data_IF_208571132911
#
_entry.id   IF_208571132911
#
_cell.length_a   1.000
_cell.length_b   1.000
_cell.length_c   1.000
_cell.angle_alpha   90.00
_cell.angle_beta   90.00
_cell.angle_gamma   90.00
#
_symmetry.space_group_name_H-M   'P 1'
#
loop_
_entity.id
_entity.type
_entity.pdbx_description
1 polymer ?
#
# COMPACT_ATOMS: atom_id res chain seq x y z
N UNK A 1 -13.99 -10.98 16.15
CA UNK A 1 -14.92 -12.04 14.85
C UNK A 1 -15.03 -10.54 14.77
N UNK A 2 -15.86 -9.63 14.65
CA UNK A 2 -16.65 -8.47 13.65
C UNK A 2 -14.99 -7.66 13.40
N UNK A 3 -14.51 -7.17 14.61
CA UNK A 3 -12.85 -6.71 14.18
C UNK A 3 -12.22 -7.08 13.00
N UNK A 4 -12.01 -8.75 12.89
CA UNK A 4 -11.36 -8.77 11.92
C UNK A 4 -11.98 -8.57 10.63
N UNK A 5 -13.19 -8.34 10.41
CA UNK A 5 -13.97 -8.27 9.43
C UNK A 5 -13.14 -6.66 8.87
N UNK A 6 -13.47 -5.57 10.32
CA UNK A 6 -13.73 -4.28 10.17
C UNK A 6 -11.58 -3.64 9.87
N UNK A 7 -10.67 -4.58 10.74
CA UNK A 7 -9.68 -4.20 9.97
C UNK A 7 -9.19 -4.94 8.79
N UNK A 8 -9.62 -5.80 8.50
CA UNK A 8 -9.78 -6.61 7.06
C UNK A 8 -10.18 -5.12 5.78
N UNK A 9 -11.74 -4.83 6.25
CA UNK A 9 -11.57 -3.49 5.00
C UNK A 9 -10.90 -2.37 4.94
N UNK A 10 -10.47 -1.68 6.35
CA UNK A 10 -9.58 -0.95 6.25
C UNK A 10 -8.45 -1.47 5.91
N UNK A 11 -7.81 -2.00 5.97
CA UNK A 11 -6.22 -2.34 5.40
C UNK A 11 -6.39 -2.93 3.72
N UNK A 12 -7.56 -3.12 3.65
CA UNK A 12 -7.72 -2.74 2.09
C UNK A 12 -7.80 -1.60 1.42
N UNK A 13 -9.10 -1.00 2.01
CA UNK A 13 -9.12 0.24 1.62
C UNK A 13 -7.55 0.78 1.82
N UNK A 14 -6.75 1.08 2.87
CA UNK A 14 -5.37 1.67 3.03
C UNK A 14 -3.98 1.55 2.00
N UNK A 15 -4.18 -0.17 1.86
CA UNK A 15 -3.16 -0.57 1.03
C UNK A 15 -3.77 0.09 -0.59
N UNK A 16 -4.80 -0.16 -1.27
CA UNK A 16 -5.10 0.61 -2.23
C UNK A 16 -5.22 1.80 -2.61
N UNK A 17 -5.08 2.54 -1.57
CA UNK A 17 -5.17 4.55 -1.23
C UNK A 17 -3.15 4.28 -1.49
N UNK A 18 -2.40 3.80 -0.48
CA UNK A 18 -0.86 3.53 -1.12
C UNK A 18 -0.71 3.38 -2.34
N UNK A 19 -1.13 2.28 -2.83
CA UNK A 19 -1.08 1.86 -4.54
C UNK A 19 -1.17 3.21 -5.53
N UNK A 20 -2.46 3.43 -5.23
CA UNK A 20 -3.29 4.84 -6.19
C UNK A 20 -2.17 5.84 -6.07
N UNK A 21 -1.73 6.54 -4.70
CA UNK A 21 -0.47 7.23 -4.41
C UNK A 21 1.03 7.00 -5.07
N UNK A 22 1.33 5.81 -4.79
CA UNK A 22 2.18 5.71 -5.06
C UNK A 22 2.70 5.95 -6.98
N UNK A 23 1.88 5.23 -7.43
CA UNK A 23 1.65 5.38 -9.36
C UNK A 23 1.61 6.87 -9.11
N UNK A 24 0.47 7.91 -8.75
CA UNK A 24 0.84 9.15 -8.92
C UNK A 24 2.48 9.70 -8.66
N UNK A 25 2.59 9.56 -7.70
CA UNK A 25 4.38 9.63 -7.10
C UNK A 25 5.44 9.38 -8.40
N UNK A 26 5.67 8.15 -9.12
CA UNK A 26 6.21 7.94 -9.82
C UNK A 26 5.80 8.30 -11.61
N UNK A 27 4.62 9.29 -12.07
CA UNK A 27 4.55 9.89 -12.97
C UNK A 27 4.75 11.46 -12.52
N UNK A 28 4.62 12.14 -11.33
CA UNK A 28 5.27 13.21 -10.76
C UNK A 28 7.13 12.70 -11.19
N UNK A 29 7.50 12.14 -11.04
CA UNK A 29 9.18 11.70 -10.98
C UNK A 29 8.84 11.64 -12.38
N UNK A 30 8.72 10.76 -13.10
CA UNK A 30 8.51 11.19 -14.55
C UNK A 30 8.42 11.98 -15.05
N UNK A 31 7.58 12.86 -14.82
CA UNK A 31 7.27 14.16 -15.45
C UNK A 31 8.22 15.34 -14.90
N UNK A 32 8.53 15.36 -13.59
CA UNK A 32 9.35 16.65 -12.72
C UNK A 32 10.71 16.35 -12.80
N UNK A 33 10.88 15.21 -12.19
CA UNK A 33 11.95 14.67 -12.11
C UNK A 33 13.50 14.92 -13.01
N UNK A 34 14.88 15.36 -12.62
CA UNK A 34 16.08 15.70 -13.12
C UNK A 34 17.27 15.23 -12.93
N UNK A 35 18.04 15.68 -12.83
CA UNK A 35 19.20 15.51 -12.45
C UNK A 35 19.54 15.48 -10.72
N UNK A 36 18.91 16.26 -10.05
CA UNK A 36 18.87 16.63 -8.64
C UNK A 36 17.91 15.43 -7.98
N UNK A 37 16.96 15.12 -8.73
CA UNK A 37 16.06 14.19 -8.01
C UNK A 37 16.94 13.01 -7.14
N UNK A 38 16.66 12.75 -6.11
CA UNK A 38 17.36 11.35 -5.05
C UNK A 38 16.60 10.27 -5.96
N UNK A 39 17.58 9.37 -6.33
CA UNK A 39 17.34 7.74 -6.76
C UNK A 39 16.25 7.25 -5.42
N UNK A 40 16.56 7.74 -3.81
CA UNK A 40 16.10 7.21 -3.06
C UNK A 40 14.80 7.24 -3.12
N UNK A 41 14.17 8.55 -3.83
CA UNK A 41 12.56 9.02 -4.24
C UNK A 41 11.75 7.92 -5.04
N UNK A 42 12.73 7.01 -5.98
CA UNK A 42 12.06 6.34 -6.57
C UNK A 42 12.18 4.90 -5.89
N UNK A 43 13.37 4.50 -5.03
CA UNK A 43 12.96 3.76 -4.32
C UNK A 43 11.89 3.77 -3.38
N UNK A 44 11.63 5.20 -2.76
CA UNK A 44 11.22 5.49 -1.59
C UNK A 44 9.75 4.48 -2.33
N UNK A 45 8.87 5.32 -3.57
CA UNK A 45 7.96 5.04 -4.25
C UNK A 45 7.75 3.30 -4.67
N UNK A 46 8.39 2.62 -4.65
CA UNK A 46 8.91 1.16 -5.29
C UNK A 46 8.42 0.58 -3.77
N UNK A 47 8.93 1.03 -2.94
CA UNK A 47 8.52 0.22 -1.50
C UNK A 47 6.73 0.73 -0.83
N UNK A 48 6.54 1.80 -1.06
CA UNK A 48 5.81 2.37 -0.74
C UNK A 48 4.39 1.33 -1.61
N UNK A 49 4.43 0.66 -2.84
CA UNK A 49 3.70 0.40 -3.68
C UNK A 49 3.71 -0.77 -2.76
N UNK A 50 4.68 -1.83 -3.02
CA UNK A 50 5.06 -3.23 -2.46
C UNK A 50 4.28 -3.17 -0.48
N UNK A 51 4.27 -2.29 0.21
CA UNK A 51 3.86 -1.79 1.41
C UNK A 51 1.66 -2.25 0.90
N UNK A 52 1.96 -1.23 0.14
CA UNK A 52 0.32 -0.95 -0.07
C UNK A 52 -0.30 -2.58 -0.21
N UNK A 53 0.62 -3.49 -1.45
CA UNK A 53 -0.08 -4.67 -1.72
C UNK A 53 -0.01 -5.65 -0.53
N UNK A 54 0.91 -5.59 0.20
CA UNK A 54 1.35 -6.60 1.28
C UNK A 54 -0.48 -5.66 2.19
N UNK A 55 -0.16 -4.47 2.77
CA UNK A 55 -1.76 -4.33 3.03
C UNK A 55 -2.95 -5.06 2.70
N UNK A 56 -3.02 -5.36 1.18
CA UNK A 56 -3.88 -5.50 0.66
C UNK A 56 -4.62 -7.17 0.90
N UNK A 57 -3.31 -7.86 0.73
CA UNK A 57 -2.99 -9.44 1.06
C UNK A 57 -3.41 -9.54 2.15
N UNK A 58 -2.98 -8.56 3.42
CA UNK A 58 -3.33 -8.93 5.03
C UNK A 58 -4.66 -9.01 5.40
N UNK A 59 -5.36 -7.95 4.50
CA UNK A 59 -6.64 -7.44 4.54
C UNK A 59 -7.27 -8.38 4.25
N UNK A 60 -6.78 -8.94 3.06
CA UNK A 60 -8.03 -10.32 2.42
C UNK A 60 -7.55 -11.68 3.32
N UNK A 61 -6.67 -11.54 3.92
CA UNK A 61 -6.24 -13.07 4.96
C UNK A 61 -7.18 -12.78 5.93
N UNK A 62 -7.05 -10.92 6.82
CA UNK A 62 -8.31 -10.95 7.53
C UNK A 62 -9.26 -11.01 7.68
N UNK A 63 -9.83 -11.22 6.24
CA UNK A 63 -11.69 -11.59 5.84
C UNK A 63 -11.70 -13.00 5.49
N UNK A 64 -10.79 -13.65 5.20
CA UNK A 64 -10.61 -15.26 4.98
C UNK A 64 -10.72 -15.93 5.72
N UNK A 65 -9.64 -15.75 6.92
CA UNK A 65 -9.13 -16.67 7.62
C UNK A 65 -10.25 -16.17 9.21
N UNK A 66 -10.89 -17.57 9.90
CA UNK A 66 -11.64 -17.26 10.76
C UNK A 66 -10.44 -17.57 11.92
N UNK A 67 -9.42 -17.62 11.74
CA UNK A 67 -8.76 -17.63 12.87
C UNK A 67 -8.91 -16.40 13.68
N UNK A 68 -9.36 -15.75 15.36
CA UNK A 68 -9.32 -14.90 15.75
C UNK A 68 -7.93 -14.47 15.78
N UNK A 69 -7.29 -13.28 15.48
CA UNK A 69 -6.66 -12.65 16.18
C UNK A 69 -5.87 -12.61 17.14
N UNK A 70 -7.02 -12.47 18.26
CA UNK A 70 -7.22 -12.72 19.71
C UNK A 70 -8.64 -13.69 20.31
#
# INVERSE_FOLDING_TARGET
>A
MIWNYVFGILAIAFGMYQMLNSIKYVKVIQHHGNKTTSNFSALTVWYSFLFGACFIIGGVVLLVVKSPLF
#
